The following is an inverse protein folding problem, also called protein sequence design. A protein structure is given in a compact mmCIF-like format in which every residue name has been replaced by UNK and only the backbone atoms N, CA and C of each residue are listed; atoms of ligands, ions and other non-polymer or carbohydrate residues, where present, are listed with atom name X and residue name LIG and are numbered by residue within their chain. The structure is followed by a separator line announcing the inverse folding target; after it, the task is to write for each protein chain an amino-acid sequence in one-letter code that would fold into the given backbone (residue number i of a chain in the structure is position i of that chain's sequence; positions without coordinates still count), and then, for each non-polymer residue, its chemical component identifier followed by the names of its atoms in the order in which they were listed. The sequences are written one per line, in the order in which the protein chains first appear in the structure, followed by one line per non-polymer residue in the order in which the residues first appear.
data_IF_121766336892
#
_entry.id   IF_121766336892
#
_cell.length_a   1.000
_cell.length_b   1.000
_cell.length_c   1.000
_cell.angle_alpha   90.00
_cell.angle_beta   90.00
_cell.angle_gamma   90.00
#
_symmetry.space_group_name_H-M   'P 1'
#
loop_
_entity.id
_entity.type
_entity.pdbx_description
1 polymer ?
#
# COMPACT_ATOMS: atom_id res chain seq x y z
N UNK A 1 12.75 -10.24 14.42
CA UNK A 1 13.28 -10.03 12.97
C UNK A 1 12.77 -8.49 12.67
N UNK A 2 13.68 -7.13 12.94
CA UNK A 2 12.90 -5.77 12.71
C UNK A 2 12.84 -5.51 11.11
N UNK A 3 11.53 -5.33 10.74
CA UNK A 3 11.33 -4.89 9.64
C UNK A 3 12.37 -3.82 8.94
N UNK A 4 13.21 -3.05 9.29
CA UNK A 4 14.13 -2.32 9.50
C UNK A 4 15.19 -2.85 8.32
N UNK A 5 15.78 -3.92 8.70
CA UNK A 5 16.76 -4.46 8.11
C UNK A 5 16.56 -5.64 6.96
N UNK A 6 14.85 -5.16 6.56
CA UNK A 6 14.94 -6.35 5.11
C UNK A 6 14.87 -4.60 4.04
N UNK A 7 14.50 -3.49 4.31
CA UNK A 7 14.10 -2.56 3.23
C UNK A 7 15.35 -1.39 3.21
N UNK A 8 16.65 -1.21 3.91
CA UNK A 8 17.67 -0.45 3.78
C UNK A 8 16.89 0.91 3.99
N UNK A 9 18.20 1.66 4.37
CA UNK A 9 17.75 3.09 4.60
C UNK A 9 17.31 3.84 3.90
N UNK A 10 17.24 3.27 2.35
CA UNK A 10 16.44 4.25 1.02
C UNK A 10 14.64 4.14 1.30
N UNK A 11 14.03 3.05 1.62
CA UNK A 11 13.15 2.22 1.20
C UNK A 11 12.12 2.85 1.72
N UNK A 12 12.15 4.41 3.08
CA UNK A 12 10.74 4.37 3.43
C UNK A 12 10.54 4.13 4.01
N UNK A 13 10.05 4.64 5.21
CA UNK A 13 9.27 3.88 6.94
C UNK A 13 8.45 3.12 6.21
N UNK A 14 8.26 2.46 7.05
CA UNK A 14 6.99 0.81 7.43
C UNK A 14 5.78 1.81 8.35
N UNK A 15 4.92 1.88 8.06
CA UNK A 15 3.55 2.61 8.70
C UNK A 15 2.91 1.67 9.30
N UNK A 16 2.20 1.84 10.14
CA UNK A 16 1.08 1.06 10.61
C UNK A 16 -0.30 1.75 10.17
N UNK A 17 -1.38 0.77 9.51
CA UNK A 17 -2.34 1.11 9.86
C UNK A 17 -2.92 2.07 10.52
N UNK A 18 -2.92 2.73 11.84
CA UNK A 18 -3.27 2.85 12.11
C UNK A 18 -2.60 4.26 12.48
N UNK A 19 -0.94 4.94 11.98
CA UNK A 19 -0.63 5.69 12.23
C UNK A 19 -0.77 6.28 10.65
N UNK A 20 -1.26 6.70 9.75
CA UNK A 20 -1.53 6.82 8.63
C UNK A 20 -2.97 7.63 8.90
N UNK A 21 -3.84 7.52 9.77
CA UNK A 21 -4.56 8.77 9.81
C UNK A 21 -4.05 10.41 10.30
N UNK A 22 -4.47 11.22 10.09
CA UNK A 22 -4.33 12.61 10.61
C UNK A 22 -5.38 12.64 11.55
N UNK A 23 -5.54 13.86 12.33
CA UNK A 23 -6.70 14.26 13.15
C UNK A 23 -8.17 14.36 12.89
N UNK A 24 -8.19 14.10 11.15
CA UNK A 24 -9.29 14.56 10.74
C UNK A 24 -9.66 12.89 9.96
N UNK A 25 -8.86 12.19 10.31
CA UNK A 25 -8.91 10.59 9.25
C UNK A 25 -8.46 10.61 8.05
N UNK A 26 -7.95 11.25 7.31
CA UNK A 26 -7.22 11.38 6.17
C UNK A 26 -5.93 10.90 6.25
N UNK A 27 -5.63 10.02 4.64
CA UNK A 27 -4.16 9.85 4.90
C UNK A 27 -3.13 10.53 4.50
N UNK A 28 -2.15 10.71 5.36
CA UNK A 28 -1.33 11.96 5.67
C UNK A 28 -0.14 11.18 4.58
N UNK A 29 0.65 12.07 3.59
CA UNK A 29 1.54 11.13 2.61
C UNK A 29 2.81 12.48 2.73
N UNK A 30 3.61 12.42 3.74
CA UNK A 30 5.02 12.96 4.00
C UNK A 30 5.99 12.60 3.05
N UNK A 31 5.96 12.08 2.12
CA UNK A 31 6.94 11.62 1.60
C UNK A 31 6.63 10.71 0.37
N UNK A 32 7.63 10.94 -0.69
CA UNK A 32 7.69 10.05 -2.15
C UNK A 32 6.76 8.47 -1.92
N UNK A 33 6.86 7.89 -1.30
CA UNK A 33 6.51 6.10 -1.04
C UNK A 33 6.42 6.14 0.24
N UNK A 34 5.80 4.97 1.37
CA UNK A 34 6.15 4.37 2.09
C UNK A 34 5.70 3.02 2.29
N UNK A 35 6.21 2.05 3.19
CA UNK A 35 5.27 0.95 2.97
C UNK A 35 4.58 0.68 3.83
N UNK A 36 3.55 0.16 3.68
CA UNK A 36 2.01 -0.11 4.67
C UNK A 36 2.16 -1.48 5.04
N UNK A 37 2.02 -1.64 6.64
CA UNK A 37 2.28 -3.17 7.11
C UNK A 37 0.28 -3.11 6.84
N UNK A 38 -0.63 -3.41 6.07
CA UNK A 38 -1.72 -3.54 5.78
C UNK A 38 -2.33 -4.81 6.92
N UNK A 39 -3.49 -4.21 7.77
CA UNK A 39 -3.71 -5.31 8.49
C UNK A 39 -5.04 -5.89 8.35
N UNK A 40 -5.77 -5.19 7.07
CA UNK A 40 -7.10 -5.63 6.65
C UNK A 40 -6.65 -6.59 5.46
N UNK A 41 -5.32 -6.94 5.01
CA UNK A 41 -4.32 -7.86 4.07
C UNK A 41 -3.94 -8.83 5.02
N UNK A 42 -4.13 -9.14 6.26
CA UNK A 42 -3.80 -9.82 7.15
C UNK A 42 -1.89 -9.74 7.28
N UNK A 43 -1.57 -8.35 7.65
CA UNK A 43 -0.82 -7.87 7.88
C UNK A 43 0.39 -7.86 7.01
N UNK A 44 0.06 -7.94 5.48
CA UNK A 44 0.80 -7.97 4.60
C UNK A 44 1.36 -6.76 4.35
N UNK A 45 2.96 -6.48 3.57
CA UNK A 45 3.24 -5.32 3.15
C UNK A 45 3.02 -4.91 2.18
N UNK A 46 2.74 -3.95 1.80
CA UNK A 46 2.20 -3.35 0.30
C UNK A 46 2.92 -1.68 0.02
N UNK A 47 3.21 -1.46 -0.46
CA UNK A 47 4.15 -0.06 -1.27
C UNK A 47 2.88 0.68 -1.40
N UNK A 48 2.92 2.20 -0.86
CA UNK A 48 1.81 3.11 -0.78
C UNK A 48 2.71 4.43 -2.04
N UNK A 49 2.56 4.24 -2.41
CA UNK A 49 3.36 5.40 -3.78
C UNK A 49 2.91 6.82 -4.01
N UNK A 50 3.00 7.81 -3.47
CA UNK A 50 2.02 9.34 -3.68
C UNK A 50 1.13 9.21 -5.33
N UNK A 51 2.40 9.45 -6.03
CA UNK A 51 2.19 10.11 -7.03
C UNK A 51 2.65 9.54 -8.03
N UNK A 52 2.11 8.99 -9.26
CA UNK A 52 2.92 8.35 -10.63
C UNK A 52 4.36 8.46 -11.23
N UNK A 53 4.80 9.49 -10.94
CA UNK A 53 5.78 9.94 -11.65
C UNK A 53 7.29 9.10 -9.84
N UNK A 54 6.65 8.98 -9.35
CA UNK A 54 7.47 8.16 -8.73
C UNK A 54 7.11 6.54 -8.57
N UNK A 55 6.78 5.80 -9.68
CA UNK A 55 6.11 4.42 -9.59
C UNK A 55 7.32 3.52 -9.71
N UNK A 56 8.49 3.91 -10.90
CA UNK A 56 9.63 3.37 -11.76
C UNK A 56 10.71 3.26 -10.52
N UNK A 57 10.84 4.50 -9.57
CA UNK A 57 11.95 4.73 -8.47
C UNK A 57 11.25 3.69 -7.72
N UNK A 58 9.91 3.92 -7.08
CA UNK A 58 9.77 3.23 -6.19
C UNK A 58 9.75 1.60 -6.42
N UNK A 59 8.99 1.02 -7.49
CA UNK A 59 9.61 -0.18 -7.52
C UNK A 59 10.40 -1.11 -7.88
N UNK A 60 11.86 -0.24 -8.14
CA UNK A 60 13.09 -0.31 -8.19
C UNK A 60 13.48 -0.60 -6.75
N UNK A 61 13.14 0.28 -5.80
CA UNK A 61 13.93 0.21 -4.58
C UNK A 61 12.96 -1.24 -3.82
N UNK A 62 11.70 -1.22 -4.00
CA UNK A 62 10.94 -2.15 -3.80
C UNK A 62 10.54 -3.49 -4.39
N UNK A 63 11.18 -4.18 -5.06
CA UNK A 63 11.01 -4.97 -5.75
C UNK A 63 10.19 -6.11 -5.31
N UNK A 64 8.50 -6.58 -5.75
CA UNK A 64 8.29 -7.66 -5.14
C UNK A 64 6.78 -7.14 -4.37
N UNK A 65 6.78 -5.65 -4.09
CA UNK A 65 5.57 -5.52 -3.06
C UNK A 65 4.60 -4.91 -3.89
N UNK A 66 3.60 -4.98 -3.54
CA UNK A 66 2.45 -4.78 -4.67
C UNK A 66 2.33 -3.37 -4.17
N UNK A 67 2.23 -2.14 -5.41
CA UNK A 67 2.00 -0.69 -5.50
C UNK A 67 0.41 -0.74 -4.86
N UNK A 68 -0.08 0.30 -4.02
CA UNK A 68 -0.83 0.86 -4.13
C UNK A 68 -0.66 2.63 -4.61
N UNK A 69 -2.11 3.45 -4.38
CA UNK A 69 -1.83 4.73 -4.65
C UNK A 69 -2.90 5.27 -3.50
N UNK A 70 -2.73 6.29 -2.85
CA UNK A 70 -3.14 7.15 -1.73
C UNK A 70 -4.77 6.72 -1.33
N UNK A 71 -5.48 6.86 -2.93
CA UNK A 71 -6.65 6.68 -2.58
C UNK A 71 -7.39 5.07 -2.83
N UNK A 72 -6.48 4.21 -3.26
CA UNK A 72 -6.66 2.55 -3.06
C UNK A 72 -6.88 2.70 -1.82
N UNK A 73 -5.47 3.17 -1.22
CA UNK A 73 -5.55 2.68 0.25
C UNK A 73 -6.68 3.58 0.82
N UNK A 74 -7.30 4.34 0.70
CA UNK A 74 -8.16 5.32 1.77
C UNK A 74 -9.40 4.00 1.80
N UNK A 75 -9.68 3.60 0.26
CA UNK A 75 -11.07 2.53 -0.47
C UNK A 75 -10.74 1.32 0.99
N UNK A 76 -9.50 0.63 0.59
CA UNK A 76 -8.88 -0.57 1.43
C UNK A 76 -9.18 -0.64 2.89
N UNK A 77 -8.71 0.68 3.28
CA UNK A 77 -9.14 1.30 5.10
C UNK A 77 -10.56 1.36 4.92
N UNK A 78 -11.42 1.75 4.14
CA UNK A 78 -12.93 1.79 4.33
C UNK A 78 -13.61 1.03 4.40
N UNK A 79 -12.94 0.06 3.84
CA UNK A 79 -13.85 -1.46 3.40
C UNK A 79 -13.70 -2.41 4.61
N UNK A 80 -12.51 -1.82 5.53
CA UNK A 80 -11.99 -2.64 6.96
C UNK A 80 -13.43 -3.41 7.33
N UNK A 81 -14.54 -3.78 7.15
CA UNK A 81 -15.67 -4.10 7.21
C UNK A 81 -15.80 -5.56 6.27
N UNK A 82 -15.24 -5.63 5.26
CA UNK A 82 -15.75 -6.34 3.55
C UNK A 82 -14.17 -7.38 3.24
N UNK A 83 -13.29 -7.25 4.53
CA UNK A 83 -11.61 -8.21 4.29
C UNK A 83 -11.46 -8.88 3.16
N UNK A 84 -12.31 -9.66 2.89
CA UNK A 84 -12.25 -11.01 2.15
C UNK A 84 -12.54 -10.05 0.50
N UNK A 85 -13.71 -9.15 -0.01
CA UNK A 85 -13.03 -8.60 -1.02
C UNK A 85 -11.56 -7.74 -1.37
N UNK A 86 -11.40 -7.24 -0.23
CA UNK A 86 -9.89 -6.56 -0.30
C UNK A 86 -8.80 -7.69 -0.60
N UNK A 87 -8.62 -8.38 0.23
CA UNK A 87 -7.91 -9.81 -0.04
C UNK A 87 -7.88 -9.98 -1.32
N UNK A 88 -8.91 -10.53 -2.13
CA UNK A 88 -9.40 -11.18 -3.77
C UNK A 88 -8.50 -9.65 -4.39
N UNK A 89 -9.05 -8.75 -4.51
CA UNK A 89 -8.41 -7.51 -5.17
C UNK A 89 -6.96 -7.52 -4.64
N UNK A 90 -6.41 -7.73 -3.57
CA UNK A 90 -4.93 -7.51 -3.66
C UNK A 90 -4.28 -9.19 -4.49
N UNK A 91 -4.94 -10.20 -4.16
CA UNK A 91 -4.38 -11.11 -4.49
C UNK A 91 -4.41 -11.51 -6.23
N UNK A 92 -5.35 -10.20 -6.88
CA UNK A 92 -4.94 -10.27 -8.51
C UNK A 92 -4.36 -9.01 -8.74
N UNK A 93 -3.85 -8.20 -7.82
CA UNK A 93 -2.70 -7.33 -8.17
C UNK A 93 -1.78 -7.91 -7.53
N UNK A 94 -1.40 -9.04 -7.12
CA UNK A 94 -0.42 -9.68 -6.77
C UNK A 94 0.22 -10.37 -8.15
N UNK A 95 -0.64 -10.95 -8.49
CA UNK A 95 -0.82 -12.35 -9.52
C UNK A 95 -0.46 -11.20 -10.99
N UNK A 96 -1.13 -9.87 -10.98
CA UNK A 96 -0.70 -9.17 -12.10
C UNK A 96 0.56 -7.93 -12.21
N UNK A 97 1.24 -8.47 -11.22
CA UNK A 97 2.87 -8.13 -10.78
C UNK A 97 2.83 -5.93 -10.28
N UNK A 98 1.63 -6.25 -9.72
CA UNK A 98 1.15 -4.62 -9.22
C UNK A 98 0.86 -3.52 -10.33
N UNK A 99 0.08 -4.51 -11.19
CA UNK A 99 -0.49 -3.90 -11.98
C UNK A 99 -2.07 -2.64 -11.32
N UNK A 100 -1.99 -1.18 -11.87
CA UNK A 100 -2.85 -0.48 -11.47
C UNK A 100 -4.60 -1.37 -11.64
N UNK A 101 -5.02 -1.76 -11.30
CA UNK A 101 -6.57 -2.00 -11.46
C UNK A 101 -7.24 -1.26 -10.48
N UNK A 102 -7.83 -0.59 -11.47
CA UNK A 102 -8.81 0.58 -11.16
C UNK A 102 -10.15 0.19 -10.40
N UNK A 103 -10.50 0.25 -9.25
CA UNK A 103 -11.68 -0.41 -8.72
C UNK A 103 -13.34 -0.31 -9.54
N UNK A 104 -13.35 0.93 -10.52
CA UNK A 104 -14.30 0.85 -11.49
C UNK A 104 -14.46 -0.10 -12.29
N UNK A 105 -13.61 -0.86 -12.72
CA UNK A 105 -13.43 -1.86 -13.26
C UNK A 105 -13.77 -3.67 -12.96
N UNK A 106 -14.43 -3.51 -11.70
CA UNK A 106 -14.41 -4.72 -10.40
C UNK A 106 -15.72 -5.04 -10.14
N UNK A 107 -16.12 -4.04 -10.73
CA UNK A 107 -18.40 -4.08 -10.42
C UNK A 107 -19.19 -4.67 -11.83
#
# INVERSE_FOLDING_TARGET
MKIRELLGDDSGPVVRDDDLRDGNGDIVLWQKWFVLKAGVLGGELVLVVSEEKYLEEARSKHPGLVVYFPREVKELLLRRTTPMFSRRVHMIKKVLDGVIVPWNRLG
#
